data_IF_992008299880
#
_entry.id   IF_992008299880
#
_cell.length_a   1.000
_cell.length_b   1.000
_cell.length_c   1.000
_cell.angle_alpha   90.00
_cell.angle_beta   90.00
_cell.angle_gamma   90.00
#
_symmetry.space_group_name_H-M   'P 1'
#
loop_
_entity.id
_entity.type
_entity.pdbx_description
1 polymer ?
#
# COMPACT_ATOMS: atom_id res chain seq x y z
N UNK A 1 -8.56 -16.20 23.30
CA UNK A 1 -8.08 -14.67 24.07
C UNK A 1 -9.27 -14.49 24.07
N UNK A 2 -9.82 -13.69 25.41
CA UNK A 2 -10.73 -13.20 26.09
C UNK A 2 -10.89 -11.88 24.71
N UNK A 3 -12.20 -11.39 23.90
CA UNK A 3 -12.81 -9.84 23.27
C UNK A 3 -11.71 -8.88 24.22
N UNK A 4 -11.82 -9.17 25.68
CA UNK A 4 -11.60 -8.21 26.41
C UNK A 4 -10.03 -7.32 26.49
N UNK A 5 -8.91 -8.42 25.91
CA UNK A 5 -7.41 -8.36 25.83
C UNK A 5 -7.08 -8.09 24.14
N UNK A 6 -8.08 -8.15 23.26
CA UNK A 6 -7.87 -7.85 22.25
C UNK A 6 -8.42 -6.69 21.98
N UNK A 7 -7.07 -5.99 21.54
CA UNK A 7 -7.53 -4.50 21.18
C UNK A 7 -8.08 -4.39 19.02
N UNK A 8 -9.71 -4.25 19.23
CA UNK A 8 -9.88 -4.14 18.21
C UNK A 8 -10.11 -2.93 17.51
N UNK A 9 -9.31 -1.90 17.58
CA UNK A 9 -9.04 -1.17 17.00
C UNK A 9 -7.94 -0.91 15.85
N UNK A 10 -8.32 -0.05 14.71
CA UNK A 10 -7.24 -0.08 13.23
C UNK A 10 -5.92 0.20 14.09
N UNK A 11 -5.28 -0.60 13.62
CA UNK A 11 -3.77 -0.94 13.86
C UNK A 11 -2.86 0.42 13.38
N UNK A 12 -3.54 0.85 12.46
CA UNK A 12 -2.63 1.83 11.10
C UNK A 12 -2.19 2.68 11.72
N UNK A 13 -0.86 3.83 11.69
CA UNK A 13 -0.57 4.79 11.51
C UNK A 13 -1.34 6.12 11.12
N UNK A 14 -2.27 6.71 11.81
CA UNK A 14 -2.52 8.02 11.46
C UNK A 14 -1.99 9.60 11.17
N UNK A 15 -1.94 9.75 10.10
CA UNK A 15 -0.86 10.63 9.83
C UNK A 15 -1.70 12.20 11.02
N UNK A 16 -0.59 12.80 10.86
CA UNK A 16 -0.64 14.26 11.62
C UNK A 16 -0.11 15.65 10.88
N UNK A 17 -1.10 16.67 11.14
CA UNK A 17 -1.07 18.21 9.93
C UNK A 17 0.71 18.43 9.88
N UNK A 18 1.21 18.54 8.97
CA UNK A 18 2.26 19.27 8.53
C UNK A 18 2.47 21.08 8.99
N UNK A 19 2.90 20.78 9.42
CA UNK A 19 3.12 22.39 9.92
C UNK A 19 4.56 23.13 10.12
N UNK A 20 4.88 24.29 10.24
CA UNK A 20 5.56 25.44 10.34
C UNK A 20 7.12 24.32 11.02
N UNK A 21 7.13 24.17 12.03
CA UNK A 21 7.56 23.67 13.27
C UNK A 21 8.47 22.70 12.31
N UNK A 22 7.80 21.26 12.22
CA UNK A 22 8.58 20.02 11.16
C UNK A 22 9.15 20.43 10.26
N UNK A 23 8.74 21.43 9.32
CA UNK A 23 10.22 21.65 8.64
C UNK A 23 11.86 21.95 9.07
N UNK A 24 11.40 22.24 9.71
CA UNK A 24 12.92 22.42 10.51
C UNK A 24 13.38 20.95 11.82
N UNK A 25 12.56 20.17 12.09
CA UNK A 25 12.79 18.95 12.39
C UNK A 25 13.32 18.30 11.14
N UNK A 26 12.12 17.83 9.67
CA UNK A 26 12.63 17.46 9.03
C UNK A 26 14.07 17.99 8.10
N UNK A 27 14.45 18.87 8.23
CA UNK A 27 15.69 19.44 7.73
C UNK A 27 17.04 18.86 8.72
N UNK A 28 16.76 19.02 10.10
CA UNK A 28 18.32 18.49 10.77
C UNK A 28 17.70 17.40 10.91
N UNK A 29 17.23 16.77 10.19
CA UNK A 29 16.91 14.68 10.31
C UNK A 29 17.91 14.48 9.06
N UNK A 30 18.50 13.18 9.82
CA UNK A 30 19.29 12.59 8.79
C UNK A 30 18.87 12.68 7.66
N UNK A 31 19.57 11.56 6.14
CA UNK A 31 19.35 11.38 4.82
C UNK A 31 18.18 10.81 4.67
N UNK A 32 17.96 9.02 5.83
CA UNK A 32 17.52 8.24 6.25
C UNK A 32 16.00 8.78 7.26
N UNK A 33 15.90 9.63 7.72
CA UNK A 33 15.39 10.35 8.61
C UNK A 33 13.10 10.38 8.26
N UNK A 34 13.82 10.69 6.90
CA UNK A 34 12.32 11.20 5.98
C UNK A 34 12.02 10.94 5.27
N UNK A 35 11.34 10.35 4.17
CA UNK A 35 10.81 9.61 3.09
C UNK A 35 9.37 10.76 2.61
N UNK A 36 9.34 10.75 1.05
CA UNK A 36 8.43 11.68 1.00
C UNK A 36 7.91 10.96 -0.54
N UNK A 37 6.74 11.16 -0.42
CA UNK A 37 5.62 10.56 -1.61
C UNK A 37 4.45 11.58 -1.77
N UNK A 38 3.76 11.22 -3.23
CA UNK A 38 2.17 12.25 -3.36
C UNK A 38 1.44 11.94 -2.26
N UNK A 39 0.32 12.28 -1.68
CA UNK A 39 -0.64 12.17 -0.83
C UNK A 39 -1.64 11.73 -2.21
N UNK A 40 -1.93 10.61 -2.35
CA UNK A 40 -3.38 10.37 -2.91
C UNK A 40 -4.57 10.84 -2.69
N UNK A 41 -5.53 10.83 -3.29
CA UNK A 41 -7.17 10.71 -2.48
C UNK A 41 -7.45 9.20 -2.73
N UNK A 42 -7.29 8.41 -2.06
CA UNK A 42 -7.97 6.52 -2.29
C UNK A 42 -8.75 6.72 -0.92
N UNK A 43 -9.00 5.23 -0.44
CA UNK A 43 -9.74 5.16 0.57
C UNK A 43 -8.37 3.92 0.96
N UNK A 44 -7.81 3.90 2.23
CA UNK A 44 -7.19 3.34 2.68
C UNK A 44 -7.73 1.83 3.55
N UNK A 45 -6.89 1.25 3.23
CA UNK A 45 -7.06 -0.37 3.92
C UNK A 45 -5.69 -1.04 3.98
N UNK A 46 -5.77 -1.84 4.91
CA UNK A 46 -4.80 -3.20 5.09
C UNK A 46 -5.53 -4.23 3.73
N UNK A 47 -4.15 -4.35 3.15
CA UNK A 47 -4.46 -5.92 2.25
C UNK A 47 -3.85 -7.28 3.24
N UNK A 48 -4.95 -7.94 3.62
CA UNK A 48 -4.38 -9.05 4.40
C UNK A 48 -4.55 -10.50 3.50
N UNK A 49 -3.09 -11.58 2.98
CA UNK A 49 -3.31 -12.56 2.95
C UNK A 49 -3.99 -13.42 3.68
N UNK A 50 -4.40 -14.40 3.52
CA UNK A 50 -5.19 -15.61 4.49
C UNK A 50 -4.13 -16.70 3.77
N UNK A 51 -4.08 -17.00 2.58
CA UNK A 51 -3.28 -18.47 2.34
C UNK A 51 -4.96 -18.55 1.34
N UNK A 52 -5.90 -18.29 1.74
CA UNK A 52 -7.25 -18.98 0.41
C UNK A 52 -7.84 -17.58 -0.25
N UNK A 53 -7.57 -16.13 0.42
CA UNK A 53 -7.90 -15.20 -0.53
C UNK A 53 -7.55 -14.06 0.26
N UNK A 54 -8.09 -13.08 0.02
CA UNK A 54 -7.41 -11.54 -0.26
C UNK A 54 -8.86 -10.95 0.30
N UNK A 55 -8.28 -10.21 2.08
CA UNK A 55 -9.44 -9.31 2.11
C UNK A 55 -8.70 -8.18 2.54
N UNK A 56 -9.18 -6.91 2.51
CA UNK A 56 -9.33 -5.38 2.14
C UNK A 56 -9.81 -5.35 3.64
N UNK A 57 -9.58 -4.44 4.64
CA UNK A 57 -9.59 -4.01 6.01
C UNK A 57 -9.57 -2.90 6.09
N UNK A 58 -10.75 -2.30 6.85
CA UNK A 58 -11.11 -0.56 6.54
C UNK A 58 -10.80 -0.37 7.77
N UNK A 59 -10.72 0.99 8.30
CA UNK A 59 -10.25 1.48 9.47
C UNK A 59 -11.36 1.14 10.38
N UNK A 60 -12.41 0.72 9.91
CA UNK A 60 -13.44 0.28 11.21
C UNK A 60 -13.68 -1.08 10.86
N UNK A 61 -12.12 -1.54 10.82
CA UNK A 61 -12.22 -2.86 10.93
C UNK A 61 -12.87 -4.20 10.30
N UNK A 62 -13.65 -3.46 9.30
CA UNK A 62 -14.60 -4.01 8.45
C UNK A 62 -13.94 -5.00 6.98
N UNK A 63 -13.99 -6.40 6.79
CA UNK A 63 -13.33 -6.96 6.26
C UNK A 63 -14.17 -7.23 4.50
N UNK A 64 -13.11 -6.51 3.55
CA UNK A 64 -14.11 -6.83 2.49
C UNK A 64 -13.49 -7.44 1.06
N UNK A 65 -13.96 -7.66 0.11
CA UNK A 65 -13.14 -8.13 -0.82
C UNK A 65 -13.11 -7.27 -2.29
N UNK A 66 -12.67 -7.22 -3.22
CA UNK A 66 -12.99 -6.91 -4.45
C UNK A 66 -13.96 -7.35 -5.50
N UNK A 67 -14.86 -6.74 -6.10
CA UNK A 67 -15.93 -7.44 -6.85
C UNK A 67 -15.51 -8.46 -7.73
N UNK A 68 -15.07 -9.52 -7.87
CA UNK A 68 -15.17 -10.91 -8.57
C UNK A 68 -15.73 -10.50 -10.66
N UNK A 69 -14.59 -10.88 -11.45
CA UNK A 69 -14.81 -10.00 -12.54
C UNK A 69 -15.96 -11.67 -13.28
N UNK A 70 -15.76 -12.77 -12.55
CA UNK A 70 -16.14 -13.64 -12.89
C UNK A 70 -16.94 -15.01 -11.44
N UNK A 71 -17.74 -15.37 -11.49
CA UNK A 71 -18.65 -15.66 -10.49
C UNK A 71 -17.91 -16.82 -10.15
N UNK A 72 -17.71 -17.43 -8.72
CA UNK A 72 -17.16 -17.94 -8.07
C UNK A 72 -15.83 -18.27 -8.14
N UNK A 73 -15.07 -16.94 -8.61
CA UNK A 73 -13.50 -16.54 -8.88
C UNK A 73 -13.02 -16.10 -7.54
N UNK A 74 -12.20 -16.33 -7.25
CA UNK A 74 -11.57 -15.04 -5.95
C UNK A 74 -10.67 -13.90 -6.90
N UNK A 75 -11.49 -12.90 -6.89
CA UNK A 75 -10.95 -11.87 -7.33
C UNK A 75 -9.22 -11.92 -7.60
N UNK A 76 -8.40 -12.26 -5.94
CA UNK A 76 -7.26 -11.86 -5.91
C UNK A 76 -6.17 -12.97 -6.28
N UNK A 77 -7.71 -14.10 -7.47
CA UNK A 77 -6.42 -15.55 -7.55
C UNK A 77 -5.13 -15.14 -8.06
N UNK A 78 -4.96 -14.44 -9.02
CA UNK A 78 -3.85 -14.08 -9.38
C UNK A 78 -2.53 -13.83 -8.58
N UNK A 79 -2.93 -12.98 -7.57
CA UNK A 79 -1.84 -12.77 -6.35
C UNK A 79 -1.16 -13.83 -5.37
N UNK A 80 -2.63 -14.26 -5.03
CA UNK A 80 -2.07 -15.06 -3.68
C UNK A 80 -1.11 -16.30 -3.92
N UNK A 81 -0.93 -16.90 -4.87
CA UNK A 81 -0.22 -18.13 -5.27
C UNK A 81 1.62 -17.32 -5.05
N UNK A 82 1.56 -15.96 -5.06
CA UNK A 82 3.17 -15.67 -5.40
C UNK A 82 3.06 -14.92 -3.61
N UNK A 83 2.81 -14.69 -2.76
CA UNK A 83 2.29 -14.29 -1.24
C UNK A 83 2.54 -14.78 -0.03
N UNK A 84 3.12 -14.73 0.64
CA UNK A 84 3.02 -15.77 2.11
C UNK A 84 1.54 -15.34 2.83
N UNK A 85 1.04 -16.49 3.40
CA UNK A 85 -0.09 -16.25 3.90
C UNK A 85 0.44 -15.44 5.32
N UNK A 86 -0.68 -14.87 6.01
CA UNK A 86 -0.44 -13.80 6.82
C UNK A 86 0.24 -12.71 6.57
N UNK A 87 0.52 -12.53 5.30
CA UNK A 87 1.04 -11.20 5.03
C UNK A 87 -0.09 -10.09 4.80
N UNK A 88 0.31 -9.03 5.95
CA UNK A 88 0.09 -7.45 6.19
C UNK A 88 0.45 -6.48 5.25
N UNK A 89 -0.19 -5.74 4.23
CA UNK A 89 0.07 -4.69 3.57
C UNK A 89 -0.68 -3.39 3.83
N UNK A 90 -0.03 -2.38 4.23
CA UNK A 90 -0.66 -1.55 4.25
C UNK A 90 -0.76 -0.18 2.78
N UNK A 91 -1.60 -0.25 2.58
CA UNK A 91 -2.27 0.85 1.13
C UNK A 91 -3.67 1.50 1.13
N UNK A 92 -4.10 1.84 0.23
CA UNK A 92 -5.02 2.73 -0.35
C UNK A 92 -5.93 2.12 -1.97
N UNK A 93 -6.87 2.29 -1.86
CA UNK A 93 -7.63 1.99 -3.05
C UNK A 93 -7.87 3.32 -3.72
N UNK A 94 -7.32 3.38 -4.90
CA UNK A 94 -7.15 4.57 -5.82
C UNK A 94 -7.73 5.00 -6.56
N UNK A 95 -8.78 5.58 -7.35
CA UNK A 95 -9.27 5.15 -8.78
C UNK A 95 -8.06 5.72 -9.99
N UNK A 96 -7.69 5.22 -10.68
CA UNK A 96 -6.61 5.38 -11.82
C UNK A 96 -7.18 6.17 -12.86
N UNK A 97 -7.29 7.54 -12.85
CA UNK A 97 -7.98 8.52 -13.45
C UNK A 97 -8.31 7.95 -14.80
N UNK A 98 -6.85 8.06 -15.66
CA UNK A 98 -6.97 7.15 -17.03
C UNK A 98 -7.45 6.30 -17.74
N UNK A 99 -7.44 5.33 -16.89
CA UNK A 99 -8.14 3.64 -17.24
C UNK A 99 -9.45 3.43 -16.50
N UNK A 100 -9.99 4.76 -16.15
CA UNK A 100 -11.47 4.71 -14.89
C UNK A 100 -11.71 3.33 -14.40
N UNK A 101 -10.56 3.09 -13.44
CA UNK A 101 -10.69 1.73 -12.89
C UNK A 101 -9.56 1.66 -11.38
N UNK A 102 -10.31 1.07 -10.05
CA UNK A 102 -9.30 0.93 -9.20
C UNK A 102 -8.23 0.19 -8.91
N UNK A 103 -7.11 0.67 -8.56
CA UNK A 103 -5.78 0.46 -8.44
C UNK A 103 -5.41 0.11 -6.53
N UNK A 104 -4.98 -1.07 -6.31
CA UNK A 104 -4.36 -0.88 -4.46
C UNK A 104 -3.03 -0.12 -4.57
N UNK A 105 -2.72 0.93 -4.28
CA UNK A 105 -1.23 1.30 -4.53
C UNK A 105 -1.16 0.89 -2.55
N UNK A 106 0.45 0.06 -2.39
CA UNK A 106 0.90 -0.20 -1.48
C UNK A 106 1.95 0.78 -1.01
N UNK A 107 1.98 1.23 0.25
CA UNK A 107 2.96 2.25 0.66
C UNK A 107 4.12 1.71 1.90
N UNK A 108 3.08 0.59 2.57
CA UNK A 108 4.66 0.00 3.71
C UNK A 108 3.69 -1.65 3.86
N UNK A 109 4.86 -2.14 4.73
CA UNK A 109 4.63 -3.32 5.31
C UNK A 109 4.44 -3.81 6.59
N UNK A 110 3.09 -3.90 6.67
CA UNK A 110 3.22 -4.27 8.82
C UNK A 110 3.21 -5.76 9.08
N UNK A 111 3.46 -6.89 8.04
CA UNK A 111 4.02 -8.49 8.44
C UNK A 111 4.21 -9.35 7.32
N UNK A 112 5.28 -9.99 7.41
CA UNK A 112 5.80 -10.51 6.93
C UNK A 112 6.94 -11.89 7.26
N UNK A 113 6.84 -13.01 7.34
CA UNK A 113 5.55 -14.26 8.42
C UNK A 113 5.28 -13.56 10.04
N UNK A 114 6.40 -12.30 10.35
CA UNK A 114 6.41 -12.00 11.39
C UNK A 114 5.91 -10.25 11.10
N UNK A 115 5.88 -9.84 12.47
CA UNK A 115 5.38 -8.41 12.67
C UNK A 115 7.08 -7.84 12.25
N UNK A 116 6.57 -6.55 11.51
CA UNK A 116 8.15 -5.65 10.90
C UNK A 116 8.03 -4.29 11.43
N UNK A 117 6.94 -4.03 12.17
CA UNK A 117 6.19 -2.58 12.50
C UNK A 117 7.80 -1.91 13.87
N UNK A 118 8.11 -2.49 14.10
CA UNK A 118 9.18 -1.93 14.95
C UNK A 118 10.26 -1.81 14.28
N UNK A 119 10.75 -2.40 12.74
CA UNK A 119 11.76 -1.79 12.20
C UNK A 119 11.59 -0.26 11.50
N UNK A 120 13.15 0.24 11.33
CA UNK A 120 12.73 1.65 10.96
C UNK A 120 11.74 1.54 9.74
N UNK A 121 11.19 2.89 9.16
CA UNK A 121 10.51 2.97 7.84
C UNK A 121 11.46 2.15 7.06
N UNK A 122 12.38 2.93 6.62
CA UNK A 122 13.11 2.49 5.47
C UNK A 122 13.57 1.02 5.44
N UNK A 123 13.69 0.19 6.63
CA UNK A 123 14.09 -1.61 6.38
C UNK A 123 12.80 -2.11 6.23
N UNK A 124 11.40 -1.68 6.22
CA UNK A 124 9.80 -1.70 5.89
C UNK A 124 10.22 -1.55 4.36
N UNK A 125 10.67 0.02 3.82
CA UNK A 125 10.51 0.04 2.53
C UNK A 125 11.00 -1.05 1.86
N UNK A 126 12.48 -1.23 2.38
CA UNK A 126 13.12 -2.47 1.74
C UNK A 126 12.34 -3.68 1.48
N UNK A 127 11.69 -4.06 2.36
CA UNK A 127 10.82 -5.23 2.09
C UNK A 127 10.02 -5.61 1.25
N UNK A 128 8.50 -3.79 1.07
CA UNK A 128 8.23 -3.85 -0.20
C UNK A 128 8.65 -3.78 -0.77
N UNK A 129 10.69 -2.83 -1.58
CA UNK A 129 10.88 -2.83 -3.06
C UNK A 129 11.54 -4.53 -3.28
N UNK A 130 12.12 -5.62 -2.08
CA UNK A 130 12.21 -6.70 -2.14
C UNK A 130 11.74 -7.89 -2.36
N UNK A 131 10.10 -7.15 -2.08
CA UNK A 131 9.18 -7.99 -2.38
C UNK A 131 8.99 -9.69 -1.44
N UNK A 132 9.98 -9.21 -0.26
CA UNK A 132 10.59 -10.56 0.77
C UNK A 132 9.62 -11.35 1.29
N UNK A 133 7.72 -10.50 1.30
CA UNK A 133 7.04 -11.47 1.73
C UNK A 133 6.69 -12.85 0.23
N UNK A 134 7.05 -12.72 -0.59
CA UNK A 134 7.34 -13.38 -2.18
C UNK A 134 7.06 -15.14 -1.43
N UNK A 135 6.33 -15.67 -2.33
CA UNK A 135 6.20 -17.08 -1.76
C UNK A 135 7.82 -17.63 -2.59
N UNK A 136 8.63 -18.42 -2.23
CA UNK A 136 9.33 -18.95 -2.90
C UNK A 136 9.15 -19.42 -4.30
N UNK A 137 7.87 -20.19 -4.36
CA UNK A 137 7.59 -20.66 -6.14
C UNK A 137 7.00 -19.13 -6.73
N UNK A 138 7.23 -18.23 -6.37
CA UNK A 138 6.51 -16.95 -7.27
C UNK A 138 7.17 -16.37 -8.63
N UNK A 139 6.57 -17.22 -9.35
CA UNK A 139 7.26 -16.96 -10.79
C UNK A 139 7.36 -15.43 -11.88
N UNK A 140 6.46 -14.53 -10.60
CA UNK A 140 6.04 -13.16 -11.44
C UNK A 140 6.16 -12.16 -10.60
N UNK A 141 6.29 -11.20 -10.47
CA UNK A 141 6.24 -9.89 -9.99
C UNK A 141 4.40 -9.54 -10.11
N UNK A 142 4.02 -9.14 -8.40
CA UNK A 142 2.82 -8.71 -8.18
C UNK A 142 2.23 -7.42 -8.96
N UNK A 143 3.58 -6.36 -8.53
CA UNK A 143 3.18 -5.32 -8.96
C UNK A 143 4.01 -5.04 -10.59
N UNK A 144 3.71 -5.94 -11.11
CA UNK A 144 3.64 -5.83 -12.92
C UNK A 144 3.05 -4.68 -13.49
N UNK A 145 3.74 -3.94 -13.85
CA UNK A 145 2.55 -2.76 -14.73
C UNK A 145 1.80 -3.13 -15.76
N UNK A 146 1.83 -4.47 -16.35
CA UNK A 146 1.22 -4.84 -17.20
C UNK A 146 -0.37 -5.59 -16.36
N UNK A 147 -0.34 -5.83 -15.21
CA UNK A 147 -1.57 -5.88 -14.72
C UNK A 147 -2.45 -4.83 -14.64
N UNK A 148 -1.63 -3.48 -14.00
CA UNK A 148 -2.71 -2.09 -14.34
C UNK A 148 -3.64 -2.38 -15.50
N UNK A 149 -2.89 -2.56 -16.26
CA UNK A 149 -4.02 -2.42 -17.98
C UNK A 149 -5.35 -3.24 -18.30
N UNK A 150 -4.29 -4.64 -17.57
CA UNK A 150 -5.19 -5.56 -17.69
C UNK A 150 -6.82 -5.87 -17.02
N UNK A 151 -7.94 -5.58 -17.65
CA UNK A 151 -9.36 -5.39 -17.41
C UNK A 151 -9.58 -6.87 -16.52
N UNK A 152 -8.95 -7.99 -17.18
CA UNK A 152 -9.50 -9.43 -16.00
C UNK A 152 -9.16 -9.46 -14.89
N UNK A 153 -7.63 -8.83 -14.12
CA UNK A 153 -7.69 -8.13 -13.16
C UNK A 153 -8.33 -7.49 -12.10
N UNK A 154 -9.06 -7.62 -10.93
CA UNK A 154 -10.21 -6.91 -10.50
C UNK A 154 -9.14 -5.70 -10.04
N UNK A 155 -8.24 -6.05 -9.15
CA UNK A 155 -7.44 -4.67 -8.39
C UNK A 155 -6.26 -5.14 -8.95
N UNK A 156 -5.25 -4.49 -9.21
CA UNK A 156 -3.97 -4.51 -9.71
C UNK A 156 -3.35 -3.55 -8.33
N UNK A 157 -1.93 -4.32 -7.93
CA UNK A 157 -1.33 -3.77 -7.39
C UNK A 157 -0.10 -2.98 -7.82
N UNK A 158 0.33 -1.74 -7.04
CA UNK A 158 0.82 -0.96 -7.32
C UNK A 158 1.90 -0.23 -6.33
N UNK A 159 2.77 -0.19 -6.34
CA UNK A 159 4.21 0.08 -5.41
C UNK A 159 4.02 1.72 -4.71
N UNK A 160 3.89 2.25 -3.68
CA UNK A 160 4.04 4.06 -3.76
C UNK A 160 5.59 3.73 -3.81
N UNK A 161 6.08 4.94 -4.93
CA UNK A 161 7.20 5.58 -4.81
C UNK A 161 7.54 6.24 -3.96
N UNK A 162 8.71 6.02 -3.37
CA UNK A 162 8.74 7.21 -2.18
C UNK A 162 10.70 7.44 -2.84
N UNK A 163 10.73 9.33 -2.47
CA UNK A 163 12.30 9.38 -2.51
C UNK A 163 12.67 10.15 -1.40
N UNK A 164 13.77 10.21 -0.99
CA UNK A 164 14.03 10.81 -0.24
C UNK A 164 13.72 12.48 0.21
N UNK A 165 14.21 12.95 1.34
CA UNK A 165 13.58 14.44 1.17
C UNK A 165 14.39 15.35 0.47
N UNK A 166 15.97 14.91 0.27
CA UNK A 166 16.88 16.05 -0.60
C UNK A 166 16.17 15.57 -2.38
N UNK A 167 15.19 14.84 -2.19
CA UNK A 167 14.76 14.34 -3.76
C UNK A 167 13.33 15.03 -4.18
N UNK A 168 13.00 16.17 -3.06
CA UNK A 168 11.59 17.01 -3.52
C UNK A 168 11.15 17.47 -4.83
N UNK A 169 12.04 18.26 -5.44
CA UNK A 169 12.13 18.74 -6.40
C UNK A 169 11.63 17.82 -7.85
N UNK A 170 12.12 16.33 -7.41
CA UNK A 170 12.61 15.38 -8.77
C UNK A 170 11.10 14.66 -8.59
N UNK A 171 10.36 14.94 -7.01
CA UNK A 171 8.92 13.96 -6.79
C UNK A 171 8.12 15.24 -7.71
N UNK A 172 8.10 16.64 -7.35
CA UNK A 172 7.23 17.43 -7.89
C UNK A 172 7.43 17.85 -9.24
N UNK A 173 8.45 17.93 -10.04
CA UNK A 173 8.74 18.08 -11.58
C UNK A 173 7.78 16.70 -12.01
N UNK A 174 7.37 15.45 -11.61
CA UNK A 174 6.75 14.63 -12.10
C UNK A 174 4.94 14.49 -11.74
N UNK A 175 4.32 15.96 -10.86
CA UNK A 175 2.95 15.90 -10.49
C UNK A 175 2.92 16.92 -11.97
N UNK A 176 2.06 16.50 -12.39
CA UNK A 176 1.17 17.48 -13.72
C UNK A 176 -0.25 17.98 -13.04
N UNK A 177 -0.05 19.48 -12.86
CA UNK A 177 -1.74 19.46 -12.79
C UNK A 177 -2.97 19.72 -13.78
N UNK A 178 -3.85 18.64 -13.69
CA UNK A 178 -5.40 18.87 -14.14
C UNK A 178 -5.92 19.75 -14.68
N UNK A 179 -5.92 20.59 -15.39
CA UNK A 179 -6.39 22.23 -15.87
C UNK A 179 -7.87 21.34 -16.00
N UNK A 180 -9.08 22.04 -15.14
CA UNK A 180 -10.50 22.10 -14.82
C UNK A 180 -10.72 21.63 -14.08
N UNK A 181 -9.90 21.01 -12.72
CA UNK A 181 -10.80 20.38 -11.56
C UNK A 181 -10.25 21.19 -10.35
N UNK A 182 -10.53 22.71 -10.26
CA UNK A 182 -11.02 23.58 -9.10
C UNK A 182 -11.63 24.32 -9.89
N UNK A 183 -12.74 24.45 -10.00
CA UNK A 183 -13.70 25.60 -10.19
C UNK A 183 -14.74 25.06 -8.69
#
# INVERSE_FOLDING_TARGET
PSAALANVTFTGCMPVNFSRHNIEEVQRSPDNGYFLSEKTDGVRHFMMFTGKTVVLIDRAMRGKQPIPKERGKDPMAHVLPLMKAGTVLDGEVVMHRRLRRPVFIVFDVMFVPQPVLQLPFEQRLMHLRKATFRTPTANRDMFDPKAVTNPSIPLPLVRKNFVKRQELDSLLSKVTEEKGMRS
#
